data_IF_576019494160
#
_entry.id   IF_576019494160
#
_cell.length_a   1.000
_cell.length_b   1.000
_cell.length_c   1.000
_cell.angle_alpha   90.00
_cell.angle_beta   90.00
_cell.angle_gamma   90.00
#
_symmetry.space_group_name_H-M   'P 1'
#
loop_
_entity.id
_entity.type
_entity.pdbx_description
1 polymer ?
#
# COMPACT_ATOMS: atom_id res chain seq x y z
N UNK A 1 -40.04 -17.11 8.09
CA UNK A 1 -39.76 -16.82 7.84
C UNK A 1 -39.39 -16.30 7.90
N UNK A 2 -39.29 -16.95 8.38
CA UNK A 2 -38.61 -16.21 7.23
C UNK A 2 -37.90 -15.77 7.50
N UNK A 3 -38.09 -16.26 7.39
CA UNK A 3 -37.10 -16.04 7.12
C UNK A 3 -36.57 -15.29 6.65
N UNK A 4 -36.25 -15.63 6.85
CA UNK A 4 -35.42 -15.48 6.54
C UNK A 4 -35.10 -14.89 7.07
N UNK A 5 -34.74 -15.67 7.02
CA UNK A 5 -34.26 -15.06 6.55
C UNK A 5 -33.35 -14.34 6.74
N UNK A 6 -33.38 -15.50 6.71
CA UNK A 6 -32.82 -14.32 6.22
C UNK A 6 -31.97 -14.27 6.27
N UNK A 7 -31.67 -14.87 6.22
CA UNK A 7 -31.58 -13.94 6.32
C UNK A 7 -30.83 -13.43 6.13
N UNK A 8 -30.78 -13.67 6.45
CA UNK A 8 -30.11 -12.64 5.91
C UNK A 8 -29.40 -12.40 6.21
N UNK A 9 -29.44 -13.02 6.66
CA UNK A 9 -28.82 -12.52 6.63
C UNK A 9 -28.09 -12.45 6.50
N UNK A 10 -28.12 -12.39 6.25
CA UNK A 10 -27.04 -11.83 6.34
C UNK A 10 -26.77 -11.34 6.40
N UNK A 11 -26.43 -11.74 5.97
CA UNK A 11 -26.40 -11.08 5.50
C UNK A 11 -25.39 -9.81 5.99
N UNK A 12 -25.63 -9.38 6.02
CA UNK A 12 -25.43 -8.46 6.91
C UNK A 12 -23.56 -8.69 7.31
N UNK A 13 -23.52 -9.01 7.80
CA UNK A 13 -21.59 -9.38 8.47
C UNK A 13 -21.28 -9.19 7.17
N UNK A 14 -21.67 -10.09 6.07
CA UNK A 14 -20.89 -9.74 4.89
C UNK A 14 -19.88 -8.44 4.39
N UNK A 15 -20.44 -7.76 4.87
CA UNK A 15 -20.51 -6.29 4.05
C UNK A 15 -18.90 -5.84 5.10
N UNK A 16 -18.66 -6.38 6.51
CA UNK A 16 -17.38 -6.00 7.05
C UNK A 16 -16.18 -7.31 6.49
N UNK A 17 -16.88 -7.88 5.77
CA UNK A 17 -15.32 -9.25 5.46
C UNK A 17 -14.52 -8.75 4.08
N UNK A 18 -14.82 -7.59 3.68
CA UNK A 18 -13.82 -6.59 3.18
C UNK A 18 -13.42 -5.55 3.13
N UNK A 19 -11.76 -5.32 3.43
CA UNK A 19 -11.44 -3.64 3.51
C UNK A 19 -10.91 -3.28 2.29
N UNK A 20 -10.45 -2.28 2.42
CA UNK A 20 -10.08 -1.38 1.56
C UNK A 20 -8.03 -0.73 1.70
N UNK A 21 -7.50 -0.95 0.83
CA UNK A 21 -6.43 -0.45 0.90
C UNK A 21 -5.92 0.47 0.12
N UNK A 22 -5.51 1.81 0.02
CA UNK A 22 -5.36 2.70 -1.14
C UNK A 22 -4.24 2.56 -1.12
N UNK A 23 -3.32 2.04 -2.46
CA UNK A 23 -2.25 2.37 -2.07
C UNK A 23 -1.52 3.52 -3.60
N UNK A 24 -1.09 4.43 -3.47
CA UNK A 24 -0.69 5.78 -4.57
C UNK A 24 1.34 5.36 -4.36
N UNK A 25 1.41 6.19 -5.56
CA UNK A 25 3.06 6.40 -5.90
C UNK A 25 2.91 8.29 -6.40
N UNK A 26 4.22 8.52 -6.16
CA UNK A 26 4.40 9.77 -6.67
C UNK A 26 5.45 9.75 -7.58
N UNK A 27 5.94 10.73 -8.31
CA UNK A 27 6.90 10.68 -9.85
C UNK A 27 7.59 10.50 -9.28
N UNK A 28 8.49 9.16 -9.69
CA UNK A 28 9.43 8.58 -9.69
C UNK A 28 9.65 7.08 -9.39
N UNK A 29 8.48 6.63 -9.55
CA UNK A 29 8.48 5.01 -9.26
C UNK A 29 7.16 4.35 -8.91
N UNK A 30 6.71 2.68 -9.10
CA UNK A 30 5.57 2.40 -8.69
C UNK A 30 5.78 1.87 -7.52
N UNK A 31 4.11 1.63 -7.25
CA UNK A 31 3.91 0.50 -5.74
C UNK A 31 3.24 -0.29 -6.57
N UNK A 32 3.29 -1.88 -6.14
CA UNK A 32 2.41 -2.76 -6.51
C UNK A 32 1.98 -4.01 -5.39
N UNK A 33 0.86 -4.05 -5.25
CA UNK A 33 -0.65 -3.72 -6.29
C UNK A 33 -0.33 -2.26 -5.89
N UNK A 34 -1.46 -1.37 -7.07
CA UNK A 34 -1.54 0.28 -6.87
C UNK A 34 -2.97 0.35 -6.98
N UNK A 35 -3.34 1.42 -6.86
CA UNK A 35 -4.83 2.15 -7.08
C UNK A 35 -5.67 1.20 -5.18
N UNK A 36 -7.11 1.19 -5.49
CA UNK A 36 -7.63 0.82 -4.45
C UNK A 36 -7.64 -0.72 -4.62
N UNK A 37 -7.71 -0.95 -3.75
CA UNK A 37 -7.83 -2.59 -4.23
C UNK A 37 -8.55 -3.51 -2.88
N UNK A 38 -9.48 -3.95 -2.89
CA UNK A 38 -10.25 -5.30 -1.63
C UNK A 38 -9.66 -6.29 -1.07
N UNK A 39 -9.45 -6.52 0.29
CA UNK A 39 -8.69 -7.75 0.95
C UNK A 39 -9.90 -7.96 2.00
N UNK A 40 -9.69 -9.58 2.10
CA UNK A 40 -10.89 -10.01 2.90
C UNK A 40 -10.29 -9.61 4.18
N UNK A 41 -11.17 -9.39 5.19
CA UNK A 41 -11.12 -8.99 6.60
C UNK A 41 -10.37 -10.15 7.32
N UNK A 42 -9.04 -9.85 7.73
CA UNK A 42 -8.08 -10.72 9.13
C UNK A 42 -7.21 -11.18 7.72
N UNK A 43 -7.12 -10.99 6.43
CA UNK A 43 -5.94 -11.32 5.71
C UNK A 43 -4.55 -10.40 5.69
N UNK A 44 -3.65 -10.55 5.38
CA UNK A 44 -2.52 -9.87 4.68
C UNK A 44 -2.40 -9.42 3.63
N UNK A 45 -1.79 -8.37 3.16
CA UNK A 45 -1.26 -8.34 2.20
C UNK A 45 -0.13 -7.59 1.98
N UNK A 46 1.15 -7.72 0.64
CA UNK A 46 2.02 -7.18 0.43
C UNK A 46 2.55 -6.60 -0.24
N UNK A 47 2.91 -5.26 -0.44
CA UNK A 47 2.99 -4.42 -1.16
C UNK A 47 4.78 -4.05 -1.49
N UNK A 48 4.98 -3.89 -2.97
CA UNK A 48 6.36 -3.88 -3.45
C UNK A 48 6.45 -2.58 -4.15
N UNK A 49 7.37 -1.59 -3.58
CA UNK A 49 7.73 -0.16 -3.94
C UNK A 49 9.16 -0.05 -4.69
N UNK A 50 9.30 0.14 -6.06
CA UNK A 50 10.07 -0.18 -7.00
C UNK A 50 10.79 1.66 -7.54
N UNK A 51 11.52 1.98 -7.51
CA UNK A 51 11.88 3.28 -7.96
C UNK A 51 12.22 3.25 -9.68
N UNK A 52 11.99 4.05 -10.42
CA UNK A 52 12.70 3.99 -11.35
C UNK A 52 14.56 4.10 -11.50
N UNK A 53 14.68 3.78 -12.95
CA UNK A 53 16.35 4.04 -12.63
C UNK A 53 16.81 5.62 -12.70
N UNK A 54 17.50 5.98 -11.72
CA UNK A 54 17.86 6.77 -11.47
C UNK A 54 17.01 7.71 -10.35
N UNK A 55 15.77 6.99 -9.35
CA UNK A 55 15.11 7.38 -8.73
C UNK A 55 15.54 6.77 -7.63
N UNK A 56 15.16 7.36 -5.94
CA UNK A 56 15.10 6.62 -5.22
C UNK A 56 13.66 6.57 -4.29
N UNK A 57 13.76 5.73 -3.41
CA UNK A 57 12.54 5.30 -2.36
C UNK A 57 13.01 6.95 -1.46
N UNK A 58 11.87 8.16 -1.37
CA UNK A 58 11.77 8.56 -0.60
C UNK A 58 11.43 8.36 0.58
N UNK A 59 10.24 8.17 0.96
CA UNK A 59 9.50 7.69 2.02
C UNK A 59 8.35 6.60 1.95
N UNK A 60 8.15 5.94 2.84
CA UNK A 60 6.62 5.54 2.96
C UNK A 60 5.72 5.78 4.11
N UNK A 61 4.87 6.02 3.80
CA UNK A 61 3.44 6.35 4.40
C UNK A 61 2.35 5.45 4.55
N UNK A 62 2.19 4.99 5.97
CA UNK A 62 1.38 3.87 6.09
C UNK A 62 0.18 4.70 6.98
N UNK A 63 -1.30 4.60 6.46
CA UNK A 63 -2.35 5.33 7.19
C UNK A 63 -1.18 6.94 7.57
N UNK A 64 -0.98 7.40 6.75
CA UNK A 64 -0.18 8.89 6.92
C UNK A 64 0.96 8.74 8.03
N UNK A 65 1.37 7.97 8.47
CA UNK A 65 2.51 7.81 9.35
C UNK A 65 3.87 7.30 8.65
N UNK A 66 4.59 8.46 8.32
CA UNK A 66 6.09 7.89 7.61
C UNK A 66 6.79 6.82 8.34
N UNK A 67 7.11 5.64 7.84
CA UNK A 67 7.48 4.68 8.11
C UNK A 67 9.33 4.17 7.64
N UNK A 68 9.90 5.29 6.47
CA UNK A 68 11.01 5.39 5.98
C UNK A 68 11.14 4.84 4.55
N UNK A 69 12.15 4.92 3.99
CA UNK A 69 12.26 4.23 2.42
C UNK A 69 12.56 3.34 2.51
N UNK A 70 11.12 2.19 2.68
CA UNK A 70 11.35 0.59 2.70
C UNK A 70 10.68 0.11 1.10
N UNK A 71 11.34 -0.86 1.19
CA UNK A 71 10.77 -1.20 -0.29
C UNK A 71 9.82 -2.48 -0.48
N UNK A 72 9.37 -2.55 0.52
CA UNK A 72 8.38 -3.68 0.79
C UNK A 72 7.69 -3.26 2.22
N UNK A 73 6.56 -3.61 1.80
CA UNK A 73 5.84 -3.35 3.23
C UNK A 73 4.18 -4.52 3.33
N UNK A 74 4.36 -5.00 4.38
CA UNK A 74 3.17 -6.04 4.67
C UNK A 74 2.17 -5.30 5.69
N UNK A 75 0.91 -5.56 5.33
CA UNK A 75 -0.30 -5.59 6.28
C UNK A 75 -0.41 -6.53 6.35
N UNK A 76 -0.53 -6.94 7.96
CA UNK A 76 -0.99 -7.73 8.69
C UNK A 76 -2.41 -8.26 9.21
N UNK A 77 -3.58 -9.16 8.97
CA UNK A 77 -4.34 -9.10 9.77
C UNK A 77 -5.32 -7.96 10.24
N UNK A 78 -5.80 -7.52 8.53
CA UNK A 78 -6.16 -6.48 8.01
C UNK A 78 -7.61 -6.22 8.78
N UNK A 79 -7.88 -5.45 9.25
CA UNK A 79 -9.82 -5.49 9.98
C UNK A 79 -9.60 -3.82 9.98
N UNK A 80 -9.10 -3.29 9.02
CA UNK A 80 -10.12 -1.95 8.68
C UNK A 80 -9.31 -1.20 7.56
N UNK A 81 -9.78 -0.39 7.03
CA UNK A 81 -8.98 0.10 5.50
C UNK A 81 -7.73 0.75 6.08
N UNK A 82 -6.91 1.10 5.53
CA UNK A 82 -5.35 1.39 4.87
C UNK A 82 -5.17 1.78 3.94
N UNK A 83 -3.96 3.54 3.87
CA UNK A 83 -3.55 3.61 2.89
C UNK A 83 -2.08 3.20 2.90
N UNK A 84 -1.46 3.50 2.25
CA UNK A 84 -0.36 3.12 1.81
C UNK A 84 0.45 4.24 0.68
N UNK A 85 1.25 4.89 1.17
CA UNK A 85 2.03 6.34 -0.06
C UNK A 85 3.30 6.24 -0.28
N UNK A 86 3.49 5.86 -1.58
CA UNK A 86 4.94 6.16 -1.69
C UNK A 86 5.62 7.62 -2.23
N UNK A 87 6.72 7.84 -1.84
CA UNK A 87 7.17 8.93 -2.59
C UNK A 87 8.75 8.95 -3.33
N UNK A 88 8.96 9.58 -4.13
CA UNK A 88 10.42 8.94 -4.91
C UNK A 88 11.07 10.67 -4.89
N UNK A 89 12.39 10.41 -5.27
CA UNK A 89 13.91 11.69 -4.95
C UNK A 89 14.36 10.93 -6.36
N UNK A 90 15.03 12.00 -6.85
CA UNK A 90 15.99 11.63 -7.84
C UNK A 90 17.16 11.58 -6.92
N UNK A 91 17.80 10.45 -7.16
CA UNK A 91 18.78 9.65 -6.75
C UNK A 91 20.53 9.85 -7.96
N UNK A 92 21.00 10.86 -7.72
CA UNK A 92 21.72 11.32 -8.60
C UNK A 92 23.32 10.78 -8.63
N UNK A 93 23.20 10.25 -9.25
CA UNK A 93 25.02 9.31 -8.61
C UNK A 93 25.98 10.19 -8.81
N UNK A 94 26.22 10.93 -8.27
CA UNK A 94 27.16 12.06 -7.99
C UNK A 94 28.64 11.29 -8.12
N UNK A 95 27.89 10.61 -8.23
CA UNK A 95 28.49 10.89 -7.94
C UNK A 95 29.15 10.63 -8.23
N UNK A 96 29.25 11.07 -8.71
CA UNK A 96 29.77 11.17 -8.88
C UNK A 96 30.43 11.49 -8.47
N UNK A 97 30.62 11.32 -8.91
CA UNK A 97 30.92 12.60 -8.66
C UNK A 97 31.82 12.18 -8.57
N UNK A 98 32.72 12.46 -8.37
CA UNK A 98 32.76 12.10 -8.45
C UNK A 98 34.11 12.62 -8.51
N UNK A 99 34.73 13.07 -8.69
CA UNK A 99 35.27 13.12 -8.58
C UNK A 99 35.89 13.43 -8.63
N UNK A 100 36.09 13.20 -9.22
CA UNK A 100 36.45 13.29 -9.22
C UNK A 100 37.03 13.91 -9.51
N UNK A 101 37.45 13.28 -9.52
CA UNK A 101 37.52 13.91 -9.89
C UNK A 101 37.41 13.63 -10.06
#
# INVERSE_FOLDING_TARGET
MTMARHESTHQTGRMRSVMTITATSGHGGVISPSSRLSVGYGLSKMFVIRPWEGYAICDIEVDGVSIGPVSMYMFTNITENHTIRATFRKDTPAAPQRPEG
#
